data_IF_185663609460
#
_entry.id   IF_185663609460
#
_cell.length_a   1.000
_cell.length_b   1.000
_cell.length_c   1.000
_cell.angle_alpha   90.00
_cell.angle_beta   90.00
_cell.angle_gamma   90.00
#
_symmetry.space_group_name_H-M   'P 1'
#
loop_
_entity.id
_entity.type
_entity.pdbx_description
1 polymer ?
#
# COMPACT_ATOMS: atom_id res chain seq x y z
N UNK A 1 -3.32 -7.71 3.10
CA UNK A 1 -3.63 -5.76 2.80
C UNK A 1 -5.13 -5.90 2.13
N UNK A 2 -4.51 -6.23 1.01
CA UNK A 2 -5.77 -5.80 0.16
C UNK A 2 -7.35 -6.44 0.16
N UNK A 3 -7.51 -7.76 0.70
CA UNK A 3 -8.82 -8.47 1.23
C UNK A 3 -9.10 -7.71 2.76
N UNK A 4 -8.06 -7.33 3.59
CA UNK A 4 -8.46 -6.75 5.15
C UNK A 4 -9.00 -5.10 3.95
N UNK A 5 -8.58 -4.44 3.10
CA UNK A 5 -9.05 -3.26 2.85
C UNK A 5 -10.33 -3.20 2.34
N UNK A 6 -10.79 -4.74 1.56
CA UNK A 6 -12.00 -5.12 1.12
C UNK A 6 -12.80 -5.36 2.04
N UNK A 7 -12.64 -5.67 3.24
CA UNK A 7 -13.22 -5.98 4.61
C UNK A 7 -13.95 -7.77 4.25
N UNK A 8 -13.05 -8.49 3.46
CA UNK A 8 -13.20 -9.80 2.79
C UNK A 8 -12.48 -10.53 4.17
N UNK A 9 -12.85 -11.65 4.51
CA UNK A 9 -12.49 -12.70 5.38
C UNK A 9 -11.26 -13.28 5.08
N UNK A 10 -10.16 -12.87 5.73
CA UNK A 10 -8.62 -13.52 5.45
C UNK A 10 -8.38 -14.65 5.69
N UNK A 11 -8.67 -15.45 4.60
CA UNK A 11 -8.57 -16.96 4.78
C UNK A 11 -7.05 -17.04 5.01
N UNK A 12 -6.59 -18.36 5.81
CA UNK A 12 -5.06 -18.57 6.30
C UNK A 12 -4.09 -19.08 4.48
N UNK A 13 -3.20 -18.25 4.68
CA UNK A 13 -2.58 -18.58 3.28
C UNK A 13 -2.36 -17.82 2.34
N UNK A 14 -1.38 -16.65 2.33
CA UNK A 14 -1.29 -15.89 1.07
C UNK A 14 0.08 -16.48 0.29
N UNK A 15 0.14 -17.42 -0.37
CA UNK A 15 0.67 -17.13 -1.53
C UNK A 15 1.01 -16.20 -2.11
N UNK A 16 2.39 -15.79 -2.33
CA UNK A 16 2.59 -14.61 -3.44
C UNK A 16 1.27 -14.12 -4.46
N UNK A 17 1.14 -13.07 -4.81
CA UNK A 17 0.17 -12.70 -5.84
C UNK A 17 0.62 -13.40 -6.90
N UNK A 18 -0.11 -14.40 -7.84
CA UNK A 18 1.20 -15.11 -8.83
C UNK A 18 -0.12 -14.15 -10.04
N UNK A 19 -0.20 -13.03 -10.12
CA UNK A 19 -0.87 -11.94 -11.20
C UNK A 19 -1.36 -10.82 -10.77
N UNK A 20 -2.42 -10.57 -11.32
CA UNK A 20 -3.17 -9.56 -10.94
C UNK A 20 -4.95 -10.21 -10.14
N UNK A 21 -5.05 -9.18 -9.27
CA UNK A 21 -6.12 -9.34 -8.50
C UNK A 21 -6.78 -8.34 -8.31
N UNK A 22 -7.97 -7.96 -8.81
CA UNK A 22 -9.01 -6.44 -8.84
C UNK A 22 -10.36 -6.74 -7.60
N UNK A 23 -9.94 -6.15 -7.13
CA UNK A 23 -11.46 -6.10 -6.16
C UNK A 23 -12.20 -3.93 -5.74
N UNK A 24 -13.57 -4.86 -6.25
CA UNK A 24 -14.21 -3.42 -6.38
C UNK A 24 -14.90 -3.40 -4.30
N UNK A 25 -14.78 -2.46 -4.07
CA UNK A 25 -15.12 -1.68 -2.48
C UNK A 25 -15.83 -0.97 -2.32
N UNK A 26 -16.93 -1.19 -1.94
CA UNK A 26 -17.96 -0.07 -1.42
C UNK A 26 -17.71 0.55 -0.29
N UNK A 27 -17.29 1.56 0.19
CA UNK A 27 -17.07 2.89 1.07
C UNK A 27 -18.08 3.91 1.18
N UNK A 28 -19.59 4.11 2.18
CA UNK A 28 -20.61 4.59 2.38
C UNK A 28 -20.77 5.10 0.39
N UNK A 29 -21.32 5.39 -0.34
CA UNK A 29 -21.28 6.43 -1.30
C UNK A 29 -20.27 5.74 -2.58
N UNK A 30 -19.47 5.76 -1.88
CA UNK A 30 -18.05 5.61 -3.13
C UNK A 30 -17.47 4.46 -3.25
N UNK A 31 -17.47 4.34 -4.57
CA UNK A 31 -16.92 2.62 -4.83
C UNK A 31 -15.49 3.23 -5.70
N UNK A 32 -14.97 2.21 -5.14
CA UNK A 32 -13.16 2.17 -5.26
C UNK A 32 -13.03 0.60 -5.90
N UNK A 33 -12.06 1.04 -6.82
CA UNK A 33 -11.16 -0.78 -7.33
C UNK A 33 -10.37 -0.71 -6.92
N UNK A 34 -9.30 -1.48 -6.28
CA UNK A 34 -8.55 -1.83 -5.89
C UNK A 34 -7.50 -2.98 -7.34
N UNK A 35 -6.53 -2.63 -7.34
CA UNK A 35 -5.86 -3.47 -8.38
C UNK A 35 -4.39 -3.82 -7.67
N UNK A 36 -4.66 -5.05 -7.04
CA UNK A 36 -3.10 -5.60 -6.19
C UNK A 36 -2.44 -6.37 -7.71
N UNK A 37 -0.91 -6.24 -7.85
CA UNK A 37 0.09 -6.47 -8.81
C UNK A 37 1.54 -7.10 -8.19
N UNK A 38 1.00 -8.69 -8.34
CA UNK A 38 2.29 -9.24 -7.69
C UNK A 38 3.29 -8.73 -7.97
N UNK A 39 4.60 -8.71 -7.17
CA UNK A 39 5.66 -8.19 -6.08
C UNK A 39 6.86 -9.09 -6.94
N UNK A 40 6.86 -9.71 -7.97
CA UNK A 40 7.73 -10.93 -8.21
C UNK A 40 8.32 -10.02 -9.25
N UNK A 41 9.51 -10.46 -9.42
CA UNK A 41 10.53 -9.45 -10.62
C UNK A 41 9.86 -10.06 -12.11
N UNK A 42 9.29 -10.77 -12.21
CA UNK A 42 8.63 -10.76 -14.01
C UNK A 42 7.23 -10.22 -13.91
N UNK A 43 6.45 -9.49 -12.76
CA UNK A 43 5.21 -8.80 -12.82
C UNK A 43 5.95 -7.43 -12.54
N UNK A 44 6.91 -7.03 -12.16
CA UNK A 44 7.37 -5.20 -12.06
C UNK A 44 6.97 -4.69 -13.26
N UNK A 45 7.30 -5.48 -14.63
CA UNK A 45 7.17 -4.82 -15.72
C UNK A 45 5.60 -4.13 -15.86
N UNK A 46 4.80 -4.73 -15.43
CA UNK A 46 3.47 -4.49 -15.44
C UNK A 46 3.14 -3.27 -14.62
N UNK A 47 3.59 -2.99 -13.81
CA UNK A 47 3.20 -1.75 -12.65
C UNK A 47 3.22 -0.46 -13.54
N UNK A 48 4.06 0.09 -14.47
CA UNK A 48 4.92 1.00 -14.81
C UNK A 48 2.81 1.25 -16.14
N UNK A 49 2.83 -0.05 -16.80
CA UNK A 49 1.32 0.30 -17.27
C UNK A 49 0.11 0.61 -16.77
N UNK A 50 0.11 -0.08 -15.69
CA UNK A 50 -1.36 0.80 -14.56
C UNK A 50 -1.05 1.94 -13.87
N UNK A 51 -0.14 1.89 -13.58
CA UNK A 51 -0.04 3.75 -13.09
C UNK A 51 -0.30 5.23 -13.76
N UNK A 52 -0.56 5.23 -15.02
CA UNK A 52 -0.94 6.06 -15.60
C UNK A 52 -2.65 6.53 -15.54
N UNK A 53 -3.24 5.12 -14.87
CA UNK A 53 -5.00 5.16 -14.63
C UNK A 53 -5.05 4.83 -13.70
N UNK A 54 -4.33 4.71 -13.07
CA UNK A 54 -4.85 5.20 -11.06
C UNK A 54 -4.98 5.81 -10.63
N UNK A 55 -6.16 6.48 -9.49
CA UNK A 55 -5.73 7.84 -8.95
C UNK A 55 -4.78 8.23 -7.80
N UNK A 56 -4.69 7.02 -6.97
CA UNK A 56 -3.31 6.85 -6.18
C UNK A 56 -2.75 5.47 -6.13
N UNK A 57 -1.28 5.64 -5.54
CA UNK A 57 -0.69 4.36 -5.14
C UNK A 57 -0.79 3.75 -3.75
N UNK A 58 -0.91 2.70 -3.74
CA UNK A 58 -0.70 2.17 -2.47
C UNK A 58 0.26 1.40 -2.61
N UNK A 59 1.72 1.57 -1.40
CA UNK A 59 2.68 1.16 -1.88
C UNK A 59 3.09 0.30 -0.41
N UNK A 60 2.86 -0.98 -0.20
CA UNK A 60 2.92 -1.32 1.00
C UNK A 60 4.46 -2.37 1.41
N UNK A 61 5.03 -1.77 2.37
CA UNK A 61 6.30 -2.53 2.96
C UNK A 61 5.87 -3.53 4.26
N UNK A 62 7.16 -4.55 4.23
CA UNK A 62 7.03 -5.61 5.25
C UNK A 62 7.95 -5.47 6.42
N UNK A 63 7.08 -4.04 7.28
CA UNK A 63 8.57 -3.11 8.61
C UNK A 63 9.35 -4.29 9.32
N UNK A 64 9.17 -5.39 9.25
CA UNK A 64 9.93 -6.29 9.85
C UNK A 64 11.06 -7.14 8.98
N UNK A 65 10.85 -6.85 7.32
CA UNK A 65 11.90 -6.98 6.48
C UNK A 65 13.20 -6.33 6.15
N UNK A 66 13.78 -6.03 7.09
CA UNK A 66 14.82 -4.92 6.59
C UNK A 66 15.67 -5.00 5.24
N UNK A 67 16.21 -6.10 5.76
CA UNK A 67 16.61 -6.52 4.16
C UNK A 67 16.34 -6.21 2.61
N UNK A 68 14.86 -6.18 2.88
CA UNK A 68 14.01 -5.84 1.59
C UNK A 68 13.92 -3.66 1.17
N UNK A 69 14.01 -3.46 2.73
CA UNK A 69 13.43 -1.86 2.59
C UNK A 69 14.44 -1.29 1.38
N UNK A 70 15.74 -1.70 1.09
CA UNK A 70 16.42 -0.57 -0.08
C UNK A 70 15.67 -1.28 -0.82
N UNK A 71 15.62 -2.16 -1.73
CA UNK A 71 14.89 -2.35 -2.59
C UNK A 71 13.89 -1.92 -2.73
N UNK A 72 12.94 -2.12 -1.92
CA UNK A 72 11.53 -1.63 -1.28
C UNK A 72 11.49 0.35 -1.97
N UNK A 73 12.24 1.07 -1.54
CA UNK A 73 12.84 2.58 -1.84
C UNK A 73 13.15 2.57 -3.08
N UNK A 74 13.96 1.65 -3.80
CA UNK A 74 14.28 1.87 -5.27
C UNK A 74 13.03 1.81 -6.05
N UNK A 75 12.17 0.66 -5.67
CA UNK A 75 11.30 0.38 -6.34
C UNK A 75 9.91 1.64 -6.17
N UNK A 76 9.60 1.92 -5.16
CA UNK A 76 8.77 3.11 -4.87
C UNK A 76 9.45 4.61 -5.79
N UNK A 77 10.68 5.15 -5.40
CA UNK A 77 11.16 6.08 -6.22
C UNK A 77 11.50 6.19 -7.89
N UNK A 78 11.03 4.89 -8.24
CA UNK A 78 11.05 4.77 -9.61
C UNK A 78 9.68 4.34 -10.60
N UNK A 79 8.69 4.29 -9.32
CA UNK A 79 7.29 4.16 -9.40
C UNK A 79 6.67 5.58 -9.70
N UNK A 80 7.56 7.01 -9.12
CA UNK A 80 6.75 7.90 -8.38
C UNK A 80 7.38 9.25 -9.59
N UNK A 81 8.55 8.58 -10.39
CA UNK A 81 9.32 9.11 -10.82
C UNK A 81 8.67 9.70 -12.41
N UNK A 82 7.71 9.22 -13.05
CA UNK A 82 6.93 10.05 -14.52
C UNK A 82 5.90 9.74 -13.55
N UNK A 83 5.56 10.34 -12.89
CA UNK A 83 4.26 10.72 -12.17
C UNK A 83 4.31 11.56 -10.79
N UNK A 84 4.25 12.52 -11.17
CA UNK A 84 5.00 13.79 -9.62
C UNK A 84 3.65 14.18 -8.88
N UNK A 85 2.33 14.10 -9.04
CA UNK A 85 1.62 14.26 -8.98
C UNK A 85 0.35 13.41 -7.98
N UNK A 86 0.93 12.00 -8.36
CA UNK A 86 0.45 11.06 -8.30
C UNK A 86 0.39 10.85 -6.87
N UNK A 87 -1.09 10.57 -6.33
CA UNK A 87 -0.91 10.65 -4.41
C UNK A 87 -0.63 9.33 -4.16
N UNK A 88 0.73 9.09 -2.96
CA UNK A 88 1.06 8.03 -2.96
C UNK A 88 0.50 7.65 -1.05
N UNK A 89 -0.02 6.45 -0.79
CA UNK A 89 -0.19 5.44 0.70
C UNK A 89 0.48 4.77 1.05
N UNK A 90 1.80 5.18 1.55
CA UNK A 90 2.78 4.12 1.82
C UNK A 90 2.31 3.56 3.33
N UNK A 91 2.13 1.91 3.56
CA UNK A 91 1.43 0.97 4.53
C UNK A 91 2.31 0.38 4.73
N UNK A 92 2.98 1.05 6.32
CA UNK A 92 4.13 -0.03 6.73
C UNK A 92 3.59 -1.10 7.57
N UNK A 93 3.27 -2.36 6.56
CA UNK A 93 3.25 -3.48 7.43
C UNK A 93 3.60 -4.51 8.22
N UNK A 94 2.57 -4.87 9.42
CA UNK A 94 3.63 -5.81 10.31
C UNK A 94 3.97 -5.45 11.38
N UNK A 95 3.23 -4.40 11.82
CA UNK A 95 3.87 -3.81 12.91
C UNK A 95 2.88 -4.40 14.18
N UNK A 96 2.94 -5.52 14.28
CA UNK A 96 2.66 -6.35 15.27
C UNK A 96 3.82 -7.16 15.80
N UNK A 97 4.66 -7.37 14.42
CA UNK A 97 5.58 -8.16 15.28
C UNK A 97 7.29 -7.44 15.65
N UNK A 98 7.62 -8.87 16.23
CA UNK A 98 9.03 -7.90 17.16
C UNK A 98 9.69 -7.59 16.13
N UNK A 99 10.38 -6.50 16.44
CA UNK A 99 11.38 -5.84 15.37
C UNK A 99 11.07 -5.36 14.17
N UNK A 100 9.72 -5.15 14.24
CA UNK A 100 9.47 -4.08 13.10
C UNK A 100 9.82 -2.57 13.15
N UNK A 101 10.53 -2.22 12.13
CA UNK A 101 10.55 -0.84 12.18
C UNK A 101 9.70 0.56 12.47
N UNK A 102 10.06 1.19 13.39
CA UNK A 102 8.51 2.37 13.76
C UNK A 102 8.61 2.66 12.53
N UNK A 103 7.63 4.09 12.19
CA UNK A 103 6.96 4.98 11.34
C UNK A 103 8.45 5.58 11.09
N UNK A 104 9.36 6.33 11.57
CA UNK A 104 10.22 7.53 11.66
C UNK A 104 11.27 6.17 11.03
N UNK A 105 11.55 5.05 11.26
CA UNK A 105 12.65 4.23 10.93
C UNK A 105 11.92 4.31 9.01
N UNK A 106 10.77 3.63 9.26
CA UNK A 106 10.27 3.13 7.63
C UNK A 106 10.60 4.72 6.87
N UNK A 107 10.36 5.58 7.13
CA UNK A 107 9.87 6.77 6.58
C UNK A 107 11.69 7.26 6.17
N UNK A 108 12.66 7.20 6.86
CA UNK A 108 14.21 7.50 6.53
C UNK A 108 14.31 6.28 5.89
N UNK A 109 14.21 4.44 5.99
CA UNK A 109 14.74 3.76 5.17
C UNK A 109 14.13 3.62 3.75
N UNK A 110 12.67 4.40 3.75
CA UNK A 110 12.66 4.66 2.24
C UNK A 110 12.61 5.66 1.48
N UNK A 111 13.20 6.80 2.33
CA UNK A 111 13.91 7.94 2.03
C UNK A 111 12.83 9.07 1.39
N UNK A 112 11.63 9.05 1.97
CA UNK A 112 10.36 9.49 1.75
C UNK A 112 10.71 11.00 1.43
N UNK A 113 11.24 11.63 2.38
CA UNK A 113 11.48 13.14 2.08
C UNK A 113 12.23 13.43 0.60
N UNK A 114 13.11 12.83 0.01
CA UNK A 114 13.20 12.74 -1.39
C UNK A 114 11.74 12.57 -2.67
N UNK A 115 10.90 11.99 -2.44
CA UNK A 115 9.87 12.14 -3.10
C UNK A 115 8.69 13.27 -3.58
N UNK A 116 8.97 14.31 -2.89
CA UNK A 116 9.06 15.85 -3.71
C UNK A 116 7.92 16.32 -2.74
N UNK A 117 7.62 17.55 -2.69
CA UNK A 117 6.83 18.00 -1.88
C UNK A 117 5.41 18.54 -2.34
N UNK A 118 5.21 18.79 -3.81
CA UNK A 118 3.83 18.68 -4.29
C UNK A 118 3.03 17.56 -4.40
N UNK A 119 3.41 16.23 -3.96
CA UNK A 119 2.54 15.30 -3.68
C UNK A 119 1.95 14.96 -2.50
N UNK A 120 0.64 14.84 -2.32
CA UNK A 120 0.46 14.10 -1.17
C UNK A 120 0.57 13.18 -1.50
N UNK A 121 1.76 12.73 0.01
CA UNK A 121 2.49 11.34 0.65
C UNK A 121 1.55 11.38 2.16
N UNK A 122 1.50 9.73 2.24
CA UNK A 122 0.86 9.63 4.02
C UNK A 122 1.77 8.36 3.93
N UNK A 123 2.28 8.05 5.50
CA UNK A 123 2.83 7.12 5.80
C UNK A 123 2.40 5.86 7.05
N UNK A 124 1.19 4.92 7.02
CA UNK A 124 0.55 4.65 8.30
C UNK A 124 0.94 3.22 8.71
N UNK A 125 1.09 2.78 10.02
CA UNK A 125 1.78 1.62 10.64
C UNK A 125 0.22 1.21 10.20
N UNK A 126 0.43 -0.24 9.85
CA UNK A 126 -0.65 -1.24 9.68
C UNK A 126 -0.18 -2.81 10.15
N UNK A 127 -0.80 -3.60 10.65
CA UNK A 127 -1.41 -4.58 10.57
C UNK A 127 -2.49 -5.33 9.98
N UNK A 128 -2.42 -6.90 9.44
CA UNK A 128 -3.44 -7.45 9.30
C UNK A 128 -4.08 -8.47 10.48
N UNK A 129 -5.56 -8.03 10.98
CA UNK A 129 -5.80 -8.99 11.90
C UNK A 129 -5.30 -10.03 11.99
N UNK A 130 -5.25 -11.27 12.89
CA UNK A 130 -5.69 -12.63 12.84
C UNK A 130 -6.78 -12.77 12.62
N UNK A 131 -6.85 -14.63 11.68
CA UNK A 131 -7.96 -14.89 11.68
C UNK A 131 -9.14 -14.51 12.13
N UNK A 132 -10.21 -14.24 11.43
CA UNK A 132 -11.41 -14.27 12.50
C UNK A 132 -11.70 -12.91 13.27
N UNK A 133 -10.82 -12.16 13.57
CA UNK A 133 -10.49 -11.18 14.08
C UNK A 133 -11.21 -9.56 13.01
N UNK A 134 -11.71 -8.75 13.85
CA UNK A 134 -12.39 -7.29 13.17
C UNK A 134 -11.06 -6.96 12.27
N UNK A 135 -10.63 -6.38 11.16
CA UNK A 135 -9.49 -5.42 10.65
C UNK A 135 -9.22 -4.71 11.53
N UNK A 136 -7.99 -4.43 12.08
CA UNK A 136 -7.58 -3.72 12.87
C UNK A 136 -8.05 -1.95 12.82
N UNK A 137 -8.02 -1.19 13.70
CA UNK A 137 -7.98 0.23 13.59
C UNK A 137 -7.17 0.80 12.67
N UNK A 138 -5.91 0.84 12.93
CA UNK A 138 -5.00 1.11 11.43
C UNK A 138 -5.21 1.00 9.96
N UNK A 139 -6.16 -0.40 10.02
CA UNK A 139 -6.55 -0.40 8.82
C UNK A 139 -7.75 -0.19 8.27
N UNK A 140 -9.08 0.29 9.38
CA UNK A 140 -10.11 1.44 9.48
C UNK A 140 -9.97 2.66 8.73
N UNK A 141 -8.35 3.31 9.54
CA UNK A 141 -7.99 4.33 9.17
C UNK A 141 -7.52 4.50 7.98
N UNK A 142 -6.59 3.41 7.56
CA UNK A 142 -6.00 3.27 6.32
C UNK A 142 -7.25 3.64 5.20
N UNK A 143 -7.87 2.77 5.32
CA UNK A 143 -9.37 2.77 4.28
C UNK A 143 -10.03 4.16 4.24
N UNK A 144 -10.24 5.04 5.05
CA UNK A 144 -10.81 6.22 5.41
C UNK A 144 -10.07 7.25 4.78
N UNK A 145 -8.91 7.18 5.20
CA UNK A 145 -7.51 8.07 4.02
C UNK A 145 -7.90 7.74 3.13
N UNK A 146 -7.90 6.42 2.51
CA UNK A 146 -7.76 6.33 0.59
C UNK A 146 -9.15 6.88 0.55
N UNK A 147 -10.25 6.67 0.93
CA UNK A 147 -11.39 6.91 0.46
C UNK A 147 -11.95 8.38 0.18
N UNK A 148 -10.80 8.97 0.88
CA UNK A 148 -10.91 10.66 1.22
C UNK A 148 -9.79 11.08 0.13
N UNK A 149 -9.15 10.83 -0.35
CA UNK A 149 -8.20 10.92 -1.39
C UNK A 149 -8.87 10.30 -2.90
N UNK A 150 -9.65 9.49 -2.62
CA UNK A 150 -10.19 9.29 -4.00
C UNK A 150 -10.80 10.26 -4.46
N UNK A 151 -12.18 10.87 -3.31
CA UNK A 151 -12.86 11.30 -4.05
C UNK A 151 -12.48 12.91 -3.90
N UNK A 152 -11.44 13.51 -3.50
CA UNK A 152 -10.31 14.44 -3.88
C UNK A 152 -9.97 14.80 -5.30
N UNK A 153 -9.37 13.12 -5.92
CA UNK A 153 -9.06 13.09 -7.13
C UNK A 153 -9.91 12.96 -8.02
N UNK A 154 -11.67 12.98 -7.67
CA UNK A 154 -11.91 13.00 -9.09
C UNK A 154 -12.87 14.59 -9.15
#
# INVERSE_FOLDING_TARGET
>A
VLRSLAAEHVGRGLAPTEGFHAVCVGTGETRMEFLEIGGSECLRSYWKMYLPKVLLLIYVVDSADHARLPVAKQLLHQLVQNNPTLPVVVLANKQDLKGAYCITDIHDALALSDIGDERKMFLIGTHVAEDGSEISSSMKDAKELIAQLVLETQ
#
